data_IF_486460668870
#
_entry.id   IF_486460668870
#
_cell.length_a   1.000
_cell.length_b   1.000
_cell.length_c   1.000
_cell.angle_alpha   90.00
_cell.angle_beta   90.00
_cell.angle_gamma   90.00
#
_symmetry.space_group_name_H-M   'P 1'
#
loop_
_entity.id
_entity.type
_entity.pdbx_description
1 polymer ?
#
# COMPACT_ATOMS: atom_id res chain seq x y z
N UNK A 1 -15.28 24.94 -19.86
CA UNK A 1 -13.87 26.28 -19.71
C UNK A 1 -12.77 25.48 -18.76
N UNK A 2 -11.62 25.97 -19.36
CA UNK A 2 -10.42 26.15 -18.50
C UNK A 2 -10.07 24.61 -17.57
N UNK A 3 -9.60 24.31 -17.67
CA UNK A 3 -8.77 23.41 -17.15
C UNK A 3 -7.35 24.48 -16.60
N UNK A 4 -7.39 24.29 -15.54
CA UNK A 4 -5.98 25.08 -15.05
C UNK A 4 -4.74 24.40 -14.77
N UNK A 5 -3.63 24.73 -15.44
CA UNK A 5 -2.82 24.90 -15.81
C UNK A 5 -2.08 24.90 -15.16
N UNK A 6 -1.29 24.11 -13.83
CA UNK A 6 -0.13 24.99 -13.56
C UNK A 6 1.51 24.60 -13.83
N UNK A 7 1.88 25.94 -14.77
CA UNK A 7 2.94 25.79 -15.56
C UNK A 7 3.77 26.48 -14.45
N UNK A 8 4.71 25.81 -13.80
CA UNK A 8 5.58 26.55 -13.81
C UNK A 8 6.66 26.31 -14.56
N UNK A 9 7.22 27.63 -15.19
CA UNK A 9 8.58 28.12 -16.10
C UNK A 9 9.53 28.88 -14.63
N UNK A 10 10.60 27.70 -14.94
CA UNK A 10 11.96 28.21 -14.94
C UNK A 10 12.30 27.97 -15.68
N UNK A 11 12.96 29.36 -16.38
CA UNK A 11 14.17 29.69 -17.12
C UNK A 11 15.36 29.24 -16.41
N UNK A 12 16.21 28.79 -17.30
CA UNK A 12 17.93 28.48 -17.23
C UNK A 12 18.55 28.74 -18.33
N UNK A 13 19.08 29.85 -18.24
CA UNK A 13 20.08 30.21 -19.53
C UNK A 13 21.19 29.06 -19.83
N UNK A 14 20.98 28.85 -21.12
CA UNK A 14 21.58 27.87 -21.73
C UNK A 14 23.44 28.28 -21.74
N UNK A 15 24.73 27.71 -21.73
CA UNK A 15 25.69 27.62 -21.86
C UNK A 15 26.32 26.27 -21.99
N UNK A 16 27.65 26.37 -23.03
CA UNK A 16 27.71 25.02 -24.05
C UNK A 16 28.34 23.89 -23.65
N UNK A 17 27.91 22.94 -24.50
CA UNK A 17 28.28 21.65 -24.43
C UNK A 17 29.88 21.06 -23.82
N UNK A 18 30.22 20.45 -22.86
CA UNK A 18 31.58 19.61 -22.80
C UNK A 18 31.76 18.13 -23.60
N UNK A 19 32.13 18.11 -24.17
CA UNK A 19 32.11 16.67 -25.14
C UNK A 19 32.91 15.28 -23.97
N UNK A 20 32.05 14.37 -23.91
CA UNK A 20 32.76 13.13 -23.36
C UNK A 20 31.99 12.12 -23.84
N UNK A 21 33.31 11.14 -24.46
CA UNK A 21 33.20 10.10 -25.07
C UNK A 21 32.39 9.14 -24.56
N UNK A 22 31.76 8.00 -25.58
CA UNK A 22 31.07 6.48 -25.34
C UNK A 22 32.21 5.80 -25.01
N UNK A 23 32.02 4.90 -23.93
CA UNK A 23 32.67 4.10 -24.18
C UNK A 23 31.79 2.42 -24.13
N UNK A 24 32.20 1.37 -25.30
CA UNK A 24 30.97 0.75 -25.43
C UNK A 24 30.88 -0.71 -25.19
N UNK A 25 31.30 -1.01 -23.66
CA UNK A 25 31.13 -2.01 -22.93
C UNK A 25 30.12 -2.42 -21.60
N UNK A 26 28.66 -2.14 -21.66
CA UNK A 26 27.91 -2.17 -20.80
C UNK A 26 26.58 -3.24 -21.46
N UNK A 27 26.87 -3.97 -21.90
CA UNK A 27 25.51 -4.57 -22.51
C UNK A 27 24.59 -5.48 -21.56
N UNK A 28 24.45 -5.19 -20.41
CA UNK A 28 23.30 -5.62 -19.37
C UNK A 28 21.71 -4.73 -19.62
N UNK A 29 20.86 -4.56 -20.67
CA UNK A 29 19.66 -4.37 -20.50
C UNK A 29 18.69 -5.43 -19.51
N UNK A 30 18.73 -5.12 -18.57
CA UNK A 30 18.00 -5.97 -17.29
C UNK A 30 16.91 -6.09 -17.38
N UNK A 31 16.59 -7.26 -16.79
CA UNK A 31 14.69 -7.68 -17.10
C UNK A 31 14.00 -6.76 -16.23
N UNK A 32 14.69 -5.88 -15.39
CA UNK A 32 13.92 -4.91 -14.39
C UNK A 32 12.87 -3.83 -15.04
N UNK A 33 13.35 -3.32 -15.95
CA UNK A 33 12.46 -2.68 -16.92
C UNK A 33 11.50 -3.34 -17.40
N UNK A 34 11.72 -4.73 -17.62
CA UNK A 34 10.35 -5.42 -18.54
C UNK A 34 8.82 -5.25 -16.88
N UNK A 35 9.27 -5.45 -15.89
CA UNK A 35 8.64 -5.30 -14.67
C UNK A 35 7.64 -3.57 -15.19
N UNK A 36 8.43 -2.81 -15.79
CA UNK A 36 7.35 -1.59 -15.94
C UNK A 36 6.56 -1.62 -17.21
N UNK A 37 7.08 -2.47 -17.87
CA UNK A 37 6.36 -2.65 -20.19
C UNK A 37 5.03 -3.58 -19.23
N UNK A 38 3.75 -3.01 -19.56
CA UNK A 38 2.19 -2.80 -19.64
C UNK A 38 2.52 -4.27 -20.54
N UNK A 39 2.06 -5.20 -19.92
CA UNK A 39 1.56 -6.47 -21.81
C UNK A 39 0.53 -6.10 -22.27
N UNK A 40 0.70 -6.06 -23.86
CA UNK A 40 0.42 -5.36 -24.99
C UNK A 40 -1.14 -5.47 -24.68
N UNK A 41 -1.92 -5.95 -23.75
CA UNK A 41 -3.81 -5.89 -24.06
C UNK A 41 -4.04 -4.54 -23.38
N UNK A 42 -3.45 -3.33 -23.09
CA UNK A 42 -3.94 -2.06 -22.38
C UNK A 42 -4.10 -1.30 -23.77
N UNK A 43 -3.45 -1.39 -24.65
CA UNK A 43 -4.22 -0.67 -26.23
C UNK A 43 -5.57 -1.03 -26.52
N UNK A 44 -6.26 -0.49 -25.64
CA UNK A 44 -7.55 -0.27 -26.06
C UNK A 44 -8.32 1.25 -25.81
N UNK A 45 -8.84 1.66 -26.51
CA UNK A 45 -9.38 3.11 -26.22
C UNK A 45 -10.44 2.99 -25.39
N UNK A 46 -10.34 4.51 -24.86
CA UNK A 46 -11.53 5.04 -24.07
C UNK A 46 -11.69 6.00 -25.12
N UNK A 47 -13.28 5.62 -26.14
CA UNK A 47 -14.01 6.85 -26.21
C UNK A 47 -15.14 6.96 -25.36
N UNK A 48 -14.94 8.17 -24.85
CA UNK A 48 -15.94 8.20 -23.37
C UNK A 48 -17.48 8.72 -23.95
N UNK A 49 -17.87 9.18 -22.85
CA UNK A 49 -19.47 10.23 -22.66
C UNK A 49 -19.25 10.95 -21.99
N UNK A 50 -19.70 12.28 -21.68
CA UNK A 50 -20.41 12.69 -20.66
C UNK A 50 -21.80 13.06 -20.00
N UNK A 51 -22.58 11.93 -19.42
CA UNK A 51 -23.16 11.88 -18.87
C UNK A 51 -23.40 10.72 -17.63
N UNK A 52 -23.80 11.13 -16.75
CA UNK A 52 -23.78 10.65 -15.36
C UNK A 52 -23.64 10.49 -14.05
N UNK A 53 -24.08 12.68 -13.90
CA UNK A 53 -23.75 13.40 -12.65
C UNK A 53 -25.46 12.96 -11.94
N UNK A 54 -26.49 12.45 -12.83
CA UNK A 54 -27.75 11.94 -12.24
C UNK A 54 -28.15 11.13 -11.26
N UNK A 55 -27.35 9.96 -11.05
CA UNK A 55 -27.97 8.88 -10.60
C UNK A 55 -27.71 8.83 -9.57
N UNK A 56 -26.98 10.04 -8.64
CA UNK A 56 -26.35 10.36 -7.23
C UNK A 56 -27.51 10.19 -6.20
N UNK A 57 -28.70 9.89 -6.55
CA UNK A 57 -30.13 9.85 -5.44
C UNK A 57 -30.75 8.90 -5.30
N UNK A 58 -30.81 8.02 -5.92
CA UNK A 58 -31.49 6.70 -6.28
C UNK A 58 -31.05 5.27 -5.64
N UNK A 59 -29.82 5.39 -5.23
CA UNK A 59 -29.04 4.15 -4.64
C UNK A 59 -29.21 4.17 -3.40
N UNK A 60 -30.04 4.76 -2.52
CA UNK A 60 -29.99 4.77 -0.71
C UNK A 60 -31.64 4.19 -0.41
N UNK A 61 -32.16 3.99 -1.51
CA UNK A 61 -33.43 2.98 -1.23
C UNK A 61 -33.08 1.87 -1.81
N UNK A 62 -32.50 0.96 -1.78
CA UNK A 62 -32.76 -0.27 -2.61
C UNK A 62 -31.72 -1.49 -1.82
N UNK A 63 -31.19 -1.16 -0.65
CA UNK A 63 -30.65 -1.77 0.68
C UNK A 63 -31.32 -2.43 1.50
N UNK A 64 -33.05 -2.21 1.95
CA UNK A 64 -33.06 -2.87 2.94
C UNK A 64 -34.29 -3.81 1.94
N UNK A 65 -33.87 -4.07 1.19
CA UNK A 65 -35.25 -5.29 0.62
C UNK A 65 -34.48 -6.77 -0.05
N UNK A 66 -33.47 -6.94 0.77
CA UNK A 66 -32.10 -8.29 0.04
C UNK A 66 -32.13 -9.08 0.88
N UNK A 67 -32.17 -8.97 2.37
CA UNK A 67 -31.52 -9.40 3.03
C UNK A 67 -33.05 -10.90 3.17
N UNK A 68 -33.60 -11.29 2.24
CA UNK A 68 -35.00 -12.46 2.77
C UNK A 68 -34.79 -13.48 1.52
N UNK A 69 -33.79 -13.62 0.53
CA UNK A 69 -33.56 -14.90 -0.37
C UNK A 69 -31.84 -15.00 -0.92
N UNK A 70 -31.38 -15.81 0.17
CA UNK A 70 -30.65 -17.22 -0.23
C UNK A 70 -30.54 -18.03 0.96
N UNK A 71 -30.77 -18.96 1.24
CA UNK A 71 -30.46 -20.16 2.11
C UNK A 71 -30.58 -21.46 0.18
N UNK A 72 -28.93 -22.23 0.35
CA UNK A 72 -28.83 -23.44 0.18
C UNK A 72 -27.67 -24.03 -0.80
N UNK A 73 -26.81 -24.27 0.22
CA UNK A 73 -26.24 -25.86 0.43
C UNK A 73 -25.15 -25.23 -1.43
N UNK A 74 -23.96 -25.59 -0.85
CA UNK A 74 -22.58 -26.12 -2.10
C UNK A 74 -21.48 -26.15 -1.20
N UNK A 75 -20.88 -27.28 -0.97
CA UNK A 75 -19.69 -27.88 -0.67
C UNK A 75 -18.10 -27.81 -1.70
N UNK A 76 -16.96 -27.94 -1.03
CA UNK A 76 -16.61 -27.66 -0.06
C UNK A 76 -14.87 -26.58 -0.40
N UNK A 77 -14.63 -25.84 1.41
CA UNK A 77 -13.06 -25.78 0.73
C UNK A 77 -12.20 -25.45 2.55
N UNK A 78 -12.48 -26.64 3.00
CA UNK A 78 -12.14 -26.49 4.61
C UNK A 78 -11.47 -27.96 4.92
N UNK A 79 -10.73 -28.61 4.04
CA UNK A 79 -10.20 -29.82 4.03
C UNK A 79 -8.90 -28.88 4.88
N UNK A 80 -8.32 -28.61 5.80
CA UNK A 80 -7.59 -28.26 6.75
C UNK A 80 -7.02 -28.94 8.10
N UNK A 81 -7.11 -30.29 7.39
CA UNK A 81 -7.01 -31.36 8.98
C UNK A 81 -5.97 -31.26 9.71
N UNK A 82 -5.72 -30.22 10.47
CA UNK A 82 -4.67 -30.08 11.78
C UNK A 82 -4.65 -28.92 12.65
N UNK A 83 -6.22 -28.62 12.96
CA UNK A 83 -6.27 -27.66 13.48
C UNK A 83 -6.69 -28.43 15.34
N UNK A 84 -5.16 -29.31 15.85
CA UNK A 84 -5.62 -29.09 16.95
C UNK A 84 -5.75 -28.40 18.32
N UNK A 85 -6.88 -28.83 19.06
CA UNK A 85 -7.70 -27.96 20.14
C UNK A 85 -7.07 -27.54 21.08
N UNK A 86 -6.48 -26.75 21.15
CA UNK A 86 -5.53 -25.56 22.44
C UNK A 86 -6.71 -25.01 23.35
N UNK A 87 -7.65 -26.13 23.67
CA UNK A 87 -9.05 -25.00 24.66
C UNK A 87 -8.37 -25.01 25.68
N UNK A 88 -7.44 -23.86 25.89
CA UNK A 88 -7.22 -23.22 27.54
C UNK A 88 -7.99 -21.85 27.67
N UNK A 89 -8.28 -22.19 28.96
CA UNK A 89 -9.56 -20.96 29.26
C UNK A 89 -9.17 -19.31 29.03
N UNK A 90 -9.86 -18.88 28.54
CA UNK A 90 -10.04 -17.41 29.38
C UNK A 90 -9.15 -16.41 28.69
N UNK A 91 -7.93 -16.96 28.10
CA UNK A 91 -6.61 -15.74 27.45
C UNK A 91 -6.66 -16.17 26.07
N UNK A 92 -7.14 -15.67 24.62
CA UNK A 92 -7.14 -15.86 23.79
C UNK A 92 -5.11 -15.78 23.15
N UNK A 93 -5.28 -16.53 22.98
CA UNK A 93 -3.46 -16.86 22.26
C UNK A 93 -2.95 -15.96 21.18
N UNK A 94 -2.02 -14.84 21.74
CA UNK A 94 -1.47 -13.93 20.97
C UNK A 94 -1.14 -14.63 19.78
N UNK A 95 -1.54 -14.33 18.36
CA UNK A 95 -1.27 -15.13 17.38
C UNK A 95 -0.83 -14.26 16.31
N UNK A 96 0.53 -14.77 15.66
CA UNK A 96 1.73 -14.32 14.66
C UNK A 96 1.57 -14.51 14.02
N UNK A 97 1.69 -13.22 12.35
CA UNK A 97 2.38 -14.13 11.25
C UNK A 97 3.60 -13.24 10.96
N UNK A 98 4.88 -13.93 10.70
CA UNK A 98 6.13 -12.81 10.42
C UNK A 98 6.41 -11.78 11.59
N UNK A 99 5.93 -10.48 11.18
CA UNK A 99 6.43 -9.10 12.30
C UNK A 99 4.73 -9.03 12.76
N UNK A 100 3.77 -9.29 12.23
CA UNK A 100 2.64 -8.98 12.82
C UNK A 100 1.89 -9.38 14.10
N UNK A 101 1.08 -8.82 14.84
CA UNK A 101 0.66 -10.04 15.80
C UNK A 101 -0.83 -9.45 16.07
N UNK A 102 -1.60 -10.12 16.81
CA UNK A 102 -3.20 -10.07 16.75
C UNK A 102 -3.49 -9.15 17.67
N UNK A 103 -2.63 -8.49 18.73
CA UNK A 103 -2.88 -7.02 19.43
C UNK A 103 -2.31 -6.01 18.92
N UNK A 104 -1.77 -6.13 17.82
CA UNK A 104 -1.21 -4.47 16.76
C UNK A 104 -2.55 -4.21 16.09
N UNK A 105 -2.74 -2.69 16.81
CA UNK A 105 -3.56 -2.25 15.78
C UNK A 105 -3.13 -1.93 14.44
N UNK A 106 -3.63 -2.21 13.58
CA UNK A 106 -2.85 -2.10 11.79
C UNK A 106 -3.76 -1.54 11.29
N UNK A 107 -2.98 -0.16 10.94
CA UNK A 107 -3.69 0.28 9.18
C UNK A 107 -3.00 -0.30 8.00
N UNK A 108 -3.57 -0.71 7.24
CA UNK A 108 -3.16 -1.29 5.35
C UNK A 108 -3.58 -0.26 4.80
N UNK A 109 -2.72 0.49 3.80
CA UNK A 109 -2.53 2.04 2.84
C UNK A 109 -2.49 1.29 1.32
N UNK A 110 -3.27 1.43 0.56
CA UNK A 110 -3.40 1.27 -0.66
C UNK A 110 -3.17 -0.37 -1.15
N UNK A 111 -4.22 -1.25 -0.45
CA UNK A 111 -4.55 -2.59 -0.93
C UNK A 111 -5.33 -2.22 -2.43
N UNK A 112 -4.91 -3.07 -3.16
CA UNK A 112 -5.26 -3.86 -4.42
C UNK A 112 -6.45 -4.61 -4.06
N UNK A 113 -6.53 -5.85 -4.47
CA UNK A 113 -7.32 -6.83 -4.13
C UNK A 113 -7.62 -7.22 -2.83
N UNK A 114 -7.48 -6.24 -1.95
CA UNK A 114 -7.34 -6.78 -0.34
C UNK A 114 -6.67 -7.91 0.15
N UNK A 115 -5.98 -8.65 -0.79
CA UNK A 115 -5.51 -10.16 -0.41
C UNK A 115 -4.21 -9.96 0.67
N UNK A 116 -3.67 -9.43 1.15
CA UNK A 116 -2.91 -8.92 1.86
C UNK A 116 -3.70 -8.98 3.45
N UNK A 117 -4.58 -7.59 3.52
CA UNK A 117 -5.23 -7.87 4.53
C UNK A 117 -5.98 -8.88 4.96
N UNK A 118 -6.46 -9.79 3.60
CA UNK A 118 -7.30 -10.83 4.26
C UNK A 118 -6.36 -11.54 4.45
N UNK A 119 -5.19 -12.27 4.53
CA UNK A 119 -4.07 -13.19 4.93
C UNK A 119 -4.28 -12.87 6.25
N UNK A 120 -3.80 -11.63 6.94
CA UNK A 120 -3.60 -11.17 8.47
C UNK A 120 -4.98 -11.55 8.79
N UNK A 121 -5.87 -11.22 8.34
CA UNK A 121 -7.02 -11.37 9.36
C UNK A 121 -7.50 -13.25 9.51
N UNK A 122 -7.01 -13.80 8.42
CA UNK A 122 -7.26 -15.41 8.58
C UNK A 122 -6.26 -15.87 9.46
N UNK A 123 -4.99 -15.35 9.29
CA UNK A 123 -3.86 -15.75 10.81
C UNK A 123 -4.02 -15.26 12.26
N UNK A 124 -4.83 -14.29 11.87
CA UNK A 124 -5.21 -14.32 13.22
C UNK A 124 -6.54 -14.29 13.95
N UNK A 125 -7.56 -15.00 12.67
CA UNK A 125 -8.71 -15.74 12.83
C UNK A 125 -9.83 -14.65 13.83
N UNK A 126 -9.29 -13.13 13.12
CA UNK A 126 -9.43 -12.06 13.69
C UNK A 126 -9.14 -10.73 12.95
N UNK A 127 -10.22 -9.58 12.71
CA UNK A 127 -9.89 -8.52 12.01
C UNK A 127 -9.91 -7.36 12.58
N UNK A 128 -10.37 -6.88 13.93
CA UNK A 128 -11.25 -6.29 14.50
C UNK A 128 -10.03 -5.01 15.17
N UNK A 129 -9.22 -5.51 15.31
CA UNK A 129 -7.62 -5.08 14.88
C UNK A 129 -7.05 -4.36 13.83
N UNK A 130 -8.05 -4.47 12.73
CA UNK A 130 -6.94 -4.31 11.46
C UNK A 130 -8.02 -2.74 10.72
N UNK A 131 -7.28 -2.12 10.60
CA UNK A 131 -8.47 -0.68 8.88
C UNK A 131 -7.87 -1.12 7.73
N UNK A 132 -8.18 -1.45 7.00
CA UNK A 132 -7.82 -1.64 5.12
C UNK A 132 -8.26 -0.91 4.62
N UNK A 133 -7.23 -0.03 3.62
CA UNK A 133 -8.16 1.40 2.98
C UNK A 133 -7.29 1.02 1.29
N UNK A 134 -7.85 1.24 0.61
CA UNK A 134 -7.97 1.37 -0.98
C UNK A 134 -7.68 2.70 -1.31
N UNK A 135 -6.88 3.55 -2.39
CA UNK A 135 -7.27 4.82 -3.31
C UNK A 135 -8.46 4.22 -4.56
N UNK A 136 -8.86 3.25 -4.61
CA UNK A 136 -9.85 2.78 -5.50
C UNK A 136 -11.12 2.58 -4.86
N UNK A 137 -12.30 3.45 -6.12
CA UNK A 137 -13.29 2.92 -5.30
C UNK A 137 -13.91 1.40 -5.32
N UNK A 138 -15.04 1.04 -4.88
CA UNK A 138 -15.46 0.38 -4.71
C UNK A 138 -15.94 -0.51 -5.98
N UNK A 139 -16.30 0.10 -6.86
CA UNK A 139 -16.74 -0.30 -8.23
C UNK A 139 -15.24 -0.09 -8.80
N UNK A 140 -14.28 0.47 -8.94
CA UNK A 140 -13.31 -0.23 -9.63
C UNK A 140 -12.38 -1.28 -9.18
N UNK A 141 -12.67 -1.43 -7.81
CA UNK A 141 -12.11 -2.78 -7.68
C UNK A 141 -12.94 -3.98 -7.89
N UNK A 142 -13.95 -4.02 -7.64
CA UNK A 142 -15.30 -4.82 -8.67
C UNK A 142 -14.85 -4.87 -10.15
N UNK A 143 -14.42 -4.55 -10.90
CA UNK A 143 -14.69 -4.26 -11.91
C UNK A 143 -13.20 -5.30 -12.60
N UNK A 144 -12.04 -4.71 -11.73
CA UNK A 144 -10.53 -4.90 -11.80
C UNK A 144 -10.13 -6.17 -11.23
N UNK A 145 -10.29 -6.33 -10.33
CA UNK A 145 -9.95 -7.63 -9.32
C UNK A 145 -11.04 -8.42 -8.64
N UNK A 146 -10.64 -9.72 -9.74
CA UNK A 146 -11.69 -10.88 -9.26
C UNK A 146 -11.96 -11.26 -8.11
N UNK A 147 -11.33 -10.98 -7.22
CA UNK A 147 -10.96 -11.28 -5.82
C UNK A 147 -11.25 -10.11 -4.65
N UNK A 148 -10.91 -9.17 -5.42
CA UNK A 148 -11.27 -7.85 -4.58
C UNK A 148 -12.79 -7.73 -3.63
N UNK A 149 -13.74 -8.13 -3.81
CA UNK A 149 -15.37 -8.23 -2.80
C UNK A 149 -15.07 -9.36 -2.27
N UNK A 150 -14.75 -10.89 -2.93
CA UNK A 150 -14.30 -12.18 -2.01
C UNK A 150 -13.55 -11.62 -0.62
N UNK A 151 -12.12 -10.64 -0.72
CA UNK A 151 -11.52 -10.87 -0.10
C UNK A 151 -11.78 -9.48 0.97
N UNK A 152 -12.63 -8.02 0.47
CA UNK A 152 -13.56 -7.33 1.51
C UNK A 152 -14.46 -8.35 1.95
N UNK A 153 -15.21 -9.06 1.87
CA UNK A 153 -16.46 -9.61 2.53
C UNK A 153 -15.80 -10.33 3.50
N UNK A 154 -14.51 -10.69 3.62
CA UNK A 154 -13.89 -11.82 4.09
C UNK A 154 -13.52 -11.15 5.59
N UNK A 155 -12.75 -9.64 5.36
CA UNK A 155 -12.90 -8.93 6.01
C UNK A 155 -13.90 -8.36 6.73
N UNK A 156 -14.63 -7.97 6.31
CA UNK A 156 -15.89 -7.03 7.39
C UNK A 156 -16.39 -8.96 7.65
N UNK A 157 -16.48 -9.76 7.51
CA UNK A 157 -16.97 -10.78 8.33
C UNK A 157 -16.38 -11.20 9.70
N UNK A 158 -14.47 -10.96 9.23
CA UNK A 158 -14.22 -10.98 10.68
C UNK A 158 -13.63 -9.95 11.66
N UNK A 159 -14.26 -8.81 11.47
CA UNK A 159 -14.44 -7.52 12.29
C UNK A 159 -13.87 -6.39 11.66
N UNK A 160 -13.07 -6.61 10.17
CA UNK A 160 -12.27 -5.70 9.85
C UNK A 160 -12.97 -4.12 9.30
N UNK A 161 -12.34 -2.85 9.22
CA UNK A 161 -13.10 -1.82 9.05
C UNK A 161 -12.64 -1.88 7.61
N UNK A 162 -13.17 -1.38 6.56
CA UNK A 162 -12.75 -1.54 4.81
C UNK A 162 -13.16 0.06 4.69
N UNK A 163 -11.95 0.63 3.85
CA UNK A 163 -12.64 2.32 3.61
C UNK A 163 -11.72 2.41 2.38
N UNK A 164 -12.96 3.12 1.11
CA UNK A 164 -12.35 3.17 -0.36
C UNK A 164 -12.28 5.21 -0.48
N UNK A 165 -11.60 5.09 -1.32
CA UNK A 165 -10.99 6.65 -1.62
C UNK A 165 -9.71 7.62 -0.68
N UNK A 166 -9.45 6.42 -0.08
CA UNK A 166 -7.82 7.19 0.91
C UNK A 166 -6.85 7.12 0.49
N UNK A 167 -6.56 8.56 0.28
CA UNK A 167 -5.25 9.02 -0.80
C UNK A 167 -4.11 9.03 0.61
N UNK A 168 -3.24 8.11 0.31
CA UNK A 168 -1.85 7.63 1.34
C UNK A 168 -1.40 9.24 1.64
N UNK A 169 -1.62 10.67 0.62
CA UNK A 169 -0.65 11.60 1.02
C UNK A 169 -1.18 12.69 1.70
N UNK A 170 -2.71 12.50 1.85
CA UNK A 170 -3.47 12.92 3.14
C UNK A 170 -4.27 12.67 4.07
N UNK A 171 -4.42 11.12 4.44
CA UNK A 171 -5.13 10.98 5.39
C UNK A 171 -5.10 11.06 6.67
N UNK A 172 -4.01 10.85 7.15
CA UNK A 172 -3.72 11.78 8.53
C UNK A 172 -4.22 12.90 8.87
N UNK A 173 -4.84 13.75 8.14
CA UNK A 173 -6.03 14.92 8.27
C UNK A 173 -7.45 14.82 8.37
N UNK A 174 -7.13 13.14 7.75
CA UNK A 174 -8.66 12.70 6.86
C UNK A 174 -9.70 12.15 8.26
N UNK A 175 -10.72 12.04 8.79
CA UNK A 175 -11.71 11.69 9.69
C UNK A 175 -11.98 10.41 9.24
N UNK A 176 -11.89 9.00 9.85
CA UNK A 176 -11.74 9.17 11.28
C UNK A 176 -10.28 9.11 11.84
N UNK A 177 -9.14 9.13 10.92
CA UNK A 177 -7.47 8.62 11.03
C UNK A 177 -6.94 9.92 12.03
N UNK A 178 -7.54 11.21 12.00
CA UNK A 178 -6.89 12.25 12.69
C UNK A 178 -6.90 12.06 14.38
N UNK A 179 -7.84 11.09 14.67
CA UNK A 179 -8.46 10.69 16.09
C UNK A 179 -7.54 9.08 16.20
N UNK A 180 -7.04 8.53 15.51
CA UNK A 180 -6.45 7.14 15.19
C UNK A 180 -5.02 7.24 15.70
N UNK A 181 -4.52 6.43 16.45
CA UNK A 181 -3.04 5.87 16.27
C UNK A 181 -3.28 3.90 16.36
N UNK A 182 -1.99 4.38 15.31
CA UNK A 182 -1.90 2.49 15.38
C UNK A 182 -0.36 2.02 15.68
N UNK A 183 -0.31 1.15 16.08
CA UNK A 183 0.72 0.06 16.14
C UNK A 183 1.68 -0.28 14.92
N UNK A 184 0.76 -0.53 13.84
CA UNK A 184 1.31 -0.98 12.25
C UNK A 184 0.75 0.30 11.63
N UNK A 185 1.47 0.72 10.51
CA UNK A 185 1.46 1.38 9.14
C UNK A 185 1.34 0.91 8.14
N UNK A 186 0.95 0.29 7.41
CA UNK A 186 1.53 -0.49 6.49
C UNK A 186 1.01 -0.11 4.66
N UNK A 187 1.91 -0.06 3.85
CA UNK A 187 1.62 0.13 2.48
C UNK A 187 3.02 -0.89 1.69
N UNK A 188 2.34 -1.51 0.88
CA UNK A 188 3.22 -2.93 -0.09
C UNK A 188 2.93 -2.36 -1.49
N UNK A 189 4.26 -2.13 -1.83
CA UNK A 189 4.67 -1.53 -3.01
C UNK A 189 3.93 -0.25 -3.48
N UNK A 190 4.55 0.86 -3.14
CA UNK A 190 3.80 2.35 -3.47
C UNK A 190 4.16 2.06 -4.34
N UNK A 191 3.16 2.87 -5.57
CA UNK A 191 3.23 3.46 -6.92
C UNK A 191 2.59 4.66 -7.40
N UNK A 192 3.41 5.67 -8.11
CA UNK A 192 2.26 6.72 -8.11
C UNK A 192 1.69 6.85 -9.46
N UNK A 193 1.68 6.08 -10.47
CA UNK A 193 1.89 5.65 -11.85
C UNK A 193 2.34 5.56 -12.56
N UNK A 194 2.37 5.39 -13.79
CA UNK A 194 2.99 5.12 -14.67
C UNK A 194 3.24 6.51 -16.11
N UNK A 195 4.17 6.69 -16.22
CA UNK A 195 4.33 7.81 -16.90
C UNK A 195 4.98 7.89 -18.70
N UNK A 196 4.80 6.91 -19.50
CA UNK A 196 5.63 6.69 -20.13
C UNK A 196 6.33 7.76 -21.29
N UNK A 197 5.45 9.01 -21.15
CA UNK A 197 5.78 10.09 -22.22
C UNK A 197 7.00 11.09 -21.49
N UNK A 198 6.85 10.74 -20.21
CA UNK A 198 8.28 11.54 -19.03
C UNK A 198 9.25 11.24 -19.16
N UNK A 199 10.08 12.04 -18.91
CA UNK A 199 11.48 11.78 -18.87
C UNK A 199 11.95 10.99 -17.33
N UNK A 200 12.69 9.38 -17.45
CA UNK A 200 12.85 9.12 -16.03
C UNK A 200 13.14 9.32 -14.57
N UNK A 201 13.79 10.61 -14.73
CA UNK A 201 13.91 11.51 -13.78
C UNK A 201 13.19 12.00 -12.96
N UNK A 202 12.19 12.27 -13.81
CA UNK A 202 10.74 13.22 -13.04
C UNK A 202 9.51 11.82 -12.54
N UNK A 203 9.84 10.30 -13.62
CA UNK A 203 8.95 9.42 -13.00
C UNK A 203 9.60 8.93 -11.47
N UNK A 204 10.86 8.76 -11.64
CA UNK A 204 11.76 8.34 -10.00
C UNK A 204 11.14 9.66 -9.05
N UNK A 205 10.80 10.88 -9.29
CA UNK A 205 10.66 11.85 -9.00
C UNK A 205 9.42 11.89 -7.98
N UNK A 206 8.05 11.52 -8.83
CA UNK A 206 7.24 11.10 -9.02
C UNK A 206 6.69 9.97 -7.20
N UNK A 207 7.39 8.97 -7.69
CA UNK A 207 7.47 8.12 -6.58
C UNK A 207 8.07 8.18 -5.64
N UNK A 208 8.87 8.83 -5.12
CA UNK A 208 9.71 9.06 -3.99
C UNK A 208 9.04 9.88 -3.32
N UNK A 209 7.84 11.53 -4.08
CA UNK A 209 7.59 12.02 -3.35
C UNK A 209 5.98 11.32 -2.92
N UNK A 210 5.07 10.50 -3.29
CA UNK A 210 4.01 9.31 -3.43
C UNK A 210 5.22 8.93 -1.50
N UNK A 211 6.20 8.37 -1.76
CA UNK A 211 6.62 7.33 -0.42
C UNK A 211 7.17 8.60 0.71
N UNK A 212 7.39 9.85 0.18
CA UNK A 212 7.13 10.73 1.15
C UNK A 212 6.65 11.70 1.96
N UNK A 213 5.74 11.87 1.33
CA UNK A 213 4.23 12.40 1.70
C UNK A 213 3.33 10.98 2.38
N UNK A 214 3.29 9.77 1.93
CA UNK A 214 2.75 8.88 2.70
C UNK A 214 3.95 8.61 4.35
N UNK A 215 5.25 9.06 4.22
CA UNK A 215 5.62 8.73 5.50
C UNK A 215 5.38 10.03 6.31
N UNK A 216 5.48 11.24 5.58
CA UNK A 216 4.51 12.29 6.75
C UNK A 216 3.40 12.16 7.09
N UNK A 217 2.49 11.39 6.65
CA UNK A 217 1.51 11.23 6.87
C UNK A 217 0.91 10.07 7.96
N UNK A 218 1.52 8.71 7.61
CA UNK A 218 1.75 7.62 8.78
C UNK A 218 3.03 8.18 10.03
N UNK A 219 3.15 9.00 9.53
CA UNK A 219 4.12 9.65 11.24
C UNK A 219 3.43 10.10 11.91
N UNK A 220 2.32 10.67 11.51
CA UNK A 220 1.40 11.06 12.26
C UNK A 220 0.45 10.44 12.93
N UNK A 221 0.31 9.41 12.37
CA UNK A 221 -0.75 7.63 12.60
C UNK A 221 -0.13 6.99 13.88
N UNK A 222 1.18 6.60 13.85
CA UNK A 222 1.33 5.27 14.77
C UNK A 222 1.87 6.41 16.04
N UNK A 223 2.06 5.33 17.21
CA UNK A 223 2.56 5.27 18.48
C UNK A 223 4.02 5.80 18.48
N UNK A 224 4.37 6.01 19.62
CA UNK A 224 5.53 6.85 19.94
C UNK A 224 6.70 5.79 19.49
N UNK A 225 6.02 4.02 19.82
CA UNK A 225 6.35 2.84 19.94
C UNK A 225 5.95 2.08 18.58
N UNK A 226 5.47 2.47 17.68
CA UNK A 226 4.76 2.50 16.58
C UNK A 226 5.37 2.22 15.25
N UNK A 227 5.55 1.40 14.35
CA UNK A 227 6.21 1.15 12.68
C UNK A 227 5.64 1.51 11.82
N UNK A 228 5.90 2.25 10.80
CA UNK A 228 5.86 1.85 9.58
C UNK A 228 6.43 1.10 8.81
N UNK A 229 6.17 0.30 8.01
CA UNK A 229 6.36 -0.61 7.03
C UNK A 229 5.63 -0.33 5.49
N UNK A 230 7.37 -0.21 5.08
CA UNK A 230 6.91 0.14 3.50
C UNK A 230 7.94 -1.54 2.47
N UNK A 231 6.67 -1.91 2.23
CA UNK A 231 7.55 -3.31 1.16
C UNK A 231 8.01 -2.89 -0.03
N UNK A 232 8.71 -3.40 -0.41
CA UNK A 232 9.69 -2.44 -1.82
C UNK A 232 10.39 -3.38 -2.84
N UNK A 233 10.50 -3.49 -4.28
CA UNK A 233 11.31 -4.02 -4.92
C UNK A 233 12.92 -3.39 -4.33
N UNK A 234 13.87 -4.82 -4.34
CA UNK A 234 15.31 -4.15 -3.79
C UNK A 234 16.05 -4.76 -4.69
N UNK A 235 16.03 -4.32 -6.07
CA UNK A 235 16.75 -4.55 -7.46
C UNK A 235 16.77 -3.40 -8.28
N UNK A 236 18.01 -3.59 -8.77
CA UNK A 236 18.53 -2.19 -10.00
C UNK A 236 17.60 -0.70 -9.74
N UNK A 237 16.92 -0.64 -10.40
CA UNK A 237 16.40 1.16 -10.28
C UNK A 237 15.60 1.33 -8.99
N UNK A 238 15.26 0.12 -8.59
CA UNK A 238 14.07 0.49 -6.93
C UNK A 238 15.15 0.58 -6.19
N UNK A 239 16.88 0.73 -6.26
CA UNK A 239 17.33 0.91 -5.04
C UNK A 239 17.79 3.41 -5.52
N UNK A 240 17.38 3.43 -6.50
CA UNK A 240 17.71 4.82 -6.63
C UNK A 240 16.50 5.79 -5.94
N UNK A 241 15.10 4.62 -5.78
CA UNK A 241 14.60 5.50 -4.52
C UNK A 241 14.48 6.11 -2.92
N UNK A 242 15.78 4.98 -2.38
CA UNK A 242 16.30 5.28 -1.24
C UNK A 242 15.26 6.20 -0.27
N UNK A 243 14.65 4.56 0.23
CA UNK A 243 13.46 4.64 1.29
C UNK A 243 13.90 5.04 2.59
N UNK A 244 15.28 5.06 2.94
CA UNK A 244 16.11 5.45 4.04
C UNK A 244 16.17 6.87 4.11
N UNK A 245 16.85 7.25 3.03
CA UNK A 245 16.70 8.86 3.06
C UNK A 245 15.47 9.38 3.28
N UNK A 246 14.32 8.90 2.52
CA UNK A 246 13.38 9.82 2.38
C UNK A 246 12.80 9.58 3.87
N UNK A 247 12.25 8.64 4.46
CA UNK A 247 12.16 8.90 5.81
C UNK A 247 12.99 9.43 6.56
N UNK A 248 14.69 9.43 6.22
CA UNK A 248 15.16 10.40 7.33
C UNK A 248 14.82 11.87 7.38
N UNK A 249 14.46 12.32 5.90
CA UNK A 249 14.07 13.45 5.85
C UNK A 249 12.84 14.34 6.64
N UNK A 250 11.95 13.48 6.62
CA UNK A 250 10.72 13.64 7.10
C UNK A 250 10.69 13.23 8.75
N UNK A 251 11.83 13.10 9.21
CA UNK A 251 11.99 12.56 10.92
C UNK A 251 12.04 11.18 11.67
N UNK A 252 11.59 10.19 10.66
CA UNK A 252 12.14 8.80 11.00
C UNK A 252 13.32 8.73 10.72
N UNK A 253 13.66 7.43 11.46
CA UNK A 253 14.71 6.38 11.26
C UNK A 253 14.50 5.14 11.01
N UNK A 254 15.13 4.76 10.10
CA UNK A 254 15.35 2.73 9.96
C UNK A 254 15.17 1.89 11.19
N UNK A 255 14.47 1.20 11.26
CA UNK A 255 14.88 0.46 12.45
C UNK A 255 15.55 -1.15 12.09
N UNK A 256 14.72 -1.78 10.88
CA UNK A 256 14.99 -3.04 10.77
C UNK A 256 14.81 -3.25 8.88
N UNK A 257 15.70 -3.27 8.12
CA UNK A 257 14.97 -4.41 6.53
C UNK A 257 14.88 -5.76 6.85
N UNK A 258 13.80 -6.29 6.35
CA UNK A 258 13.83 -7.60 6.57
C UNK A 258 13.50 -8.24 5.25
N UNK A 259 13.98 -9.49 4.63
CA UNK A 259 13.57 -10.05 3.26
C UNK A 259 11.95 -10.03 3.12
N UNK A 260 11.43 -9.56 1.96
CA UNK A 260 10.17 -10.33 1.78
C UNK A 260 9.95 -11.18 0.62
N UNK A 261 8.83 -11.95 1.34
CA UNK A 261 8.94 -13.55 0.57
C UNK A 261 7.29 -13.38 0.51
N UNK A 262 6.45 -12.79 -0.47
CA UNK A 262 4.59 -12.87 -0.62
C UNK A 262 4.03 -14.28 -0.23
N UNK A 263 4.78 -16.15 -0.14
CA UNK A 263 4.34 -17.01 0.15
C UNK A 263 4.25 -17.01 1.87
N UNK A 264 4.88 -16.32 2.26
CA UNK A 264 4.90 -15.76 3.84
C UNK A 264 3.28 -15.18 4.48
N UNK A 265 2.72 -14.96 3.46
CA UNK A 265 1.48 -14.19 3.50
C UNK A 265 0.31 -15.37 2.83
N UNK A 266 -0.13 -16.57 3.12
CA UNK A 266 -1.13 -17.34 2.67
C UNK A 266 -2.18 -16.82 1.94
N UNK A 267 -2.64 -16.62 0.65
CA UNK A 267 -3.74 -16.33 0.03
C UNK A 267 -3.55 -14.39 -0.57
N UNK A 268 -1.64 -14.22 -0.45
CA UNK A 268 -1.39 -13.12 -0.42
C UNK A 268 -1.21 -12.74 -2.41
N UNK A 269 -1.71 -11.89 -3.07
CA UNK A 269 -1.35 -12.01 -4.08
C UNK A 269 -1.37 -10.31 -4.72
N UNK A 270 -0.37 -9.92 -5.88
CA UNK A 270 0.77 -8.76 -5.61
C UNK A 270 0.27 -8.24 -6.67
N UNK A 271 -1.48 -7.89 -7.20
CA UNK A 271 -2.10 -7.01 -7.98
C UNK A 271 -0.46 -5.63 -8.42
N UNK A 272 -1.24 -5.41 -9.61
CA UNK A 272 -0.67 -3.92 -10.57
C UNK A 272 -1.86 -3.09 -9.85
N UNK A 273 -1.30 -2.30 -9.61
CA UNK A 273 -2.09 -1.07 -9.03
C UNK A 273 -2.99 -0.01 -9.91
N UNK A 274 -3.10 -0.18 -11.35
CA UNK A 274 -3.74 0.52 -12.49
C UNK A 274 -4.64 -0.29 -13.19
N UNK A 275 -5.04 -1.11 -12.66
CA UNK A 275 -6.46 -2.04 -13.23
C UNK A 275 -5.45 -3.48 -13.85
N UNK A 276 -6.24 -4.55 -14.10
CA UNK A 276 -6.05 -5.63 -14.66
C UNK A 276 -5.26 -6.69 -12.82
N UNK A 277 -6.14 -8.07 -13.33
CA UNK A 277 -6.35 -9.25 -12.21
C UNK A 277 -4.87 -9.83 -12.89
N UNK A 278 -3.64 -9.30 -13.10
CA UNK A 278 -2.87 -10.16 -13.00
C UNK A 278 -1.92 -9.46 -11.98
N UNK A 279 -0.99 -10.60 -11.65
CA UNK A 279 0.13 -10.55 -10.52
C UNK A 279 1.48 -9.72 -11.04
N UNK A 280 2.22 -8.93 -10.47
CA UNK A 280 3.27 -8.86 -10.82
C UNK A 280 4.40 -9.38 -10.41
N UNK A 281 5.75 -9.38 -10.26
CA UNK A 281 6.73 -10.48 -10.27
C UNK A 281 7.32 -9.42 -9.43
N UNK A 282 6.71 -9.70 -7.82
CA UNK A 282 7.57 -9.28 -6.35
C UNK A 282 8.83 -9.31 -5.87
N UNK A 283 9.80 -10.18 -6.83
CA UNK A 283 11.15 -10.43 -5.87
C UNK A 283 12.38 -10.26 -7.06
N UNK A 284 13.40 -9.70 -6.20
CA UNK A 284 13.65 -9.56 -5.27
C UNK A 284 13.20 -8.35 -4.66
N UNK A 285 12.40 -8.63 -3.08
CA UNK A 285 12.26 -7.10 -2.35
C UNK A 285 12.22 -7.08 -0.85
N UNK A 286 12.16 -6.47 -0.07
CA UNK A 286 12.43 -6.23 1.47
C UNK A 286 11.19 -5.44 1.90
N UNK A 287 10.48 -5.68 3.29
CA UNK A 287 9.46 -4.69 4.13
C UNK A 287 10.69 -3.73 4.49
N UNK A 288 10.98 -2.68 4.56
CA UNK A 288 11.67 -1.46 5.64
C UNK A 288 10.80 -1.11 6.68
N UNK A 289 11.50 -1.01 8.42
CA UNK A 289 10.69 -0.69 8.91
C UNK A 289 11.14 1.22 9.44
N UNK A 290 9.91 1.14 10.01
CA UNK A 290 10.76 2.77 9.96
C UNK A 290 9.60 3.25 11.25
N UNK A 291 10.39 3.82 12.23
CA UNK A 291 9.75 4.85 13.86
C UNK A 291 10.49 6.07 13.79
N UNK A 292 9.67 6.54 14.68
CA UNK A 292 10.58 8.20 15.21
C UNK A 292 11.82 7.92 15.69
N UNK A 293 12.52 8.77 14.93
CA UNK A 293 13.56 9.24 16.03
C UNK A 293 13.96 8.56 17.69
N UNK A 294 14.31 8.30 17.72
CA UNK A 294 14.30 8.58 19.53
C UNK A 294 15.15 9.66 19.92
N UNK A 295 14.45 10.55 20.79
CA UNK A 295 15.24 11.62 21.47
C UNK A 295 16.45 11.43 22.24
N UNK A 296 17.09 11.75 21.75
CA UNK A 296 18.50 11.33 22.96
C UNK A 296 18.25 12.40 24.39
N UNK A 297 18.54 11.75 25.25
CA UNK A 297 18.46 12.42 25.99
C UNK A 297 19.20 13.48 26.51
N UNK A 298 18.66 14.75 27.10
CA UNK A 298 19.15 15.99 27.30
C UNK A 298 20.57 15.39 27.77
N UNK A 299 21.75 15.93 27.78
CA UNK A 299 22.81 15.92 28.49
C UNK A 299 22.58 16.67 29.94
N UNK A 300 22.69 15.94 30.91
CA UNK A 300 21.88 16.63 32.14
C UNK A 300 23.15 17.33 32.16
N UNK A 301 23.09 18.68 32.70
CA UNK A 301 24.48 19.74 32.95
C UNK A 301 24.21 20.10 34.33
N UNK A 302 25.00 18.75 34.73
CA UNK A 302 25.12 19.13 36.25
C UNK A 302 26.52 19.69 36.47
N UNK A 303 26.39 20.25 37.91
CA UNK A 303 27.93 21.25 37.52
C UNK A 303 28.27 22.18 37.18
N UNK A 304 27.72 22.69 37.70
CA UNK A 304 28.45 24.21 38.12
C UNK A 304 27.71 24.96 39.85
N UNK A 305 28.86 24.88 40.34
CA UNK A 305 28.93 25.10 41.89
C UNK A 305 30.10 25.13 42.16
#
# INVERSE_FOLDING_TARGET
MLSQRYRLILHYSLAPAATLALDPRSNSRSDDALDLLIPAKFKNQVVGDEKQVSARLHHYNIIEENEERTRVVGKNWWDCSSCEEDLEEGKLRVRWIKHYSSEYKILLVGEGDFSFSASLAVAFASATNITATSLDSIEFLSTNYRHALPNIDKLRSLGAKVMHDVDATKMANVFPFKCMRFDRVVYNFPLAGFFPDEPREDEIWRHRMLVQQFLENAKKLIHIDGEIHITHKSNGFFYEWNLEFLASRVGLRLIEEVPFNFRDYPGYRTKYGFGGDSNFNCSPSKTYKFGHKKTTEKPSYRFMK
#
